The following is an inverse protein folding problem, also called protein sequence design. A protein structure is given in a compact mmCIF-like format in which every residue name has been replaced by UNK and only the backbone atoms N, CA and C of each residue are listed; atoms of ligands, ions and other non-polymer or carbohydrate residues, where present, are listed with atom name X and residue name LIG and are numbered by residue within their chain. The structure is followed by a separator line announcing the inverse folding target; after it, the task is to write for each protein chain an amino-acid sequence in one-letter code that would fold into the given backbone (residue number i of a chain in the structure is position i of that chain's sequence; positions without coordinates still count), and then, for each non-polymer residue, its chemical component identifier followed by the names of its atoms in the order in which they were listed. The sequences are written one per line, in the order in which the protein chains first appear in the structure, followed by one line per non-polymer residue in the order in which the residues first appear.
data_IF_172544094248
#
_entry.id   IF_172544094248
#
_cell.length_a   1.000
_cell.length_b   1.000
_cell.length_c   1.000
_cell.angle_alpha   90.00
_cell.angle_beta   90.00
_cell.angle_gamma   90.00
#
_symmetry.space_group_name_H-M   'P 1'
#
loop_
_entity.id
_entity.type
_entity.pdbx_description
1 polymer ?
#
# COMPACT_ATOMS: atom_id res chain seq x y z
N UNK A 1 78.82 1.40 29.63
CA UNK A 1 78.99 0.94 28.24
C UNK A 1 77.30 -0.29 28.38
N UNK A 2 76.60 0.12 27.74
CA UNK A 2 74.88 -0.08 27.89
C UNK A 2 74.73 -0.34 26.33
N UNK A 3 74.65 -1.83 25.68
CA UNK A 3 74.66 -2.28 24.42
C UNK A 3 72.89 -1.78 24.24
N UNK A 4 72.87 -1.13 23.50
CA UNK A 4 71.20 -0.83 23.32
C UNK A 4 71.11 -1.60 22.07
N UNK A 5 70.59 -2.69 21.64
CA UNK A 5 70.38 -3.50 20.99
C UNK A 5 68.84 -3.39 20.01
N UNK A 6 69.13 -2.56 18.90
CA UNK A 6 68.17 -2.40 17.97
C UNK A 6 67.18 -3.44 17.53
N UNK A 7 65.55 -2.65 17.63
CA UNK A 7 64.48 -3.66 17.89
C UNK A 7 64.33 -4.57 16.16
N UNK A 8 64.28 -5.80 16.36
CA UNK A 8 64.08 -6.96 15.30
C UNK A 8 63.02 -6.15 14.34
N UNK A 9 63.13 -6.68 13.27
CA UNK A 9 62.45 -5.83 11.82
C UNK A 9 60.76 -6.22 12.07
N UNK A 10 60.25 -7.66 13.00
CA UNK A 10 59.57 -8.49 13.14
C UNK A 10 58.45 -7.26 14.05
N UNK A 11 59.28 -7.10 15.37
CA UNK A 11 58.69 -5.89 15.96
C UNK A 11 58.08 -4.60 15.46
N UNK A 12 58.84 -3.84 14.86
CA UNK A 12 58.47 -3.25 13.87
C UNK A 12 57.35 -3.36 12.88
N UNK A 13 57.08 -4.62 12.54
CA UNK A 13 56.22 -4.91 11.51
C UNK A 13 54.78 -5.21 12.56
N UNK A 14 54.84 -5.71 13.08
CA UNK A 14 53.61 -5.66 14.67
C UNK A 14 53.03 -4.50 15.15
N UNK A 15 54.21 -3.79 15.57
CA UNK A 15 54.02 -2.32 16.49
C UNK A 15 52.84 -1.56 15.18
N UNK A 16 53.23 -1.35 13.47
CA UNK A 16 52.74 -0.81 12.68
C UNK A 16 51.38 -1.57 11.88
N UNK A 17 51.07 -2.99 12.39
CA UNK A 17 50.07 -3.41 12.14
C UNK A 17 49.26 -3.72 13.82
N UNK A 18 49.62 -3.36 14.56
CA UNK A 18 48.53 -2.44 15.49
C UNK A 18 48.55 -1.34 15.73
N UNK A 19 49.07 -0.57 15.09
CA UNK A 19 48.68 0.92 14.86
C UNK A 19 47.91 0.80 13.51
N UNK A 20 47.89 0.11 12.46
CA UNK A 20 47.20 0.36 11.72
C UNK A 20 45.54 0.08 12.09
N UNK A 21 45.69 -1.48 12.70
CA UNK A 21 44.30 -2.16 12.90
C UNK A 21 43.72 -1.15 14.17
N UNK A 22 44.56 -0.64 15.43
CA UNK A 22 43.83 0.24 16.38
C UNK A 22 43.36 1.20 15.52
N UNK A 23 43.90 2.04 14.89
CA UNK A 23 43.86 3.07 14.15
C UNK A 23 42.11 2.60 13.28
N UNK A 24 42.15 1.25 12.88
CA UNK A 24 41.08 1.38 11.76
C UNK A 24 40.17 0.72 12.70
N UNK A 25 40.30 0.67 14.14
CA UNK A 25 39.35 -0.11 14.82
C UNK A 25 38.81 1.49 16.07
N UNK A 26 39.73 2.36 16.03
CA UNK A 26 39.49 3.52 16.71
C UNK A 26 38.72 4.60 15.54
N UNK A 27 38.96 4.14 13.86
CA UNK A 27 38.29 4.91 13.00
C UNK A 27 37.01 4.44 12.91
N UNK A 28 36.47 3.41 13.70
CA UNK A 28 35.72 2.80 13.35
C UNK A 28 34.25 2.89 14.44
N UNK A 29 34.77 3.22 15.84
CA UNK A 29 33.92 3.98 16.88
C UNK A 29 34.32 5.00 17.45
N UNK A 30 33.35 5.63 18.36
CA UNK A 30 32.06 5.88 17.99
C UNK A 30 32.07 7.23 17.13
N UNK A 31 31.73 7.45 16.21
CA UNK A 31 30.94 8.31 14.84
C UNK A 31 29.36 8.17 15.75
N UNK A 32 29.52 9.14 16.97
CA UNK A 32 28.03 9.97 16.98
C UNK A 32 28.10 10.88 16.45
N UNK A 33 28.27 10.49 14.92
CA UNK A 33 27.48 11.95 14.23
C UNK A 33 26.07 12.08 14.91
N UNK A 34 25.37 13.06 14.20
CA UNK A 34 24.02 13.56 14.82
C UNK A 34 22.80 12.55 13.39
N UNK A 35 23.77 11.78 12.93
CA UNK A 35 23.06 10.76 11.53
C UNK A 35 23.40 9.55 11.27
N UNK A 36 24.56 8.68 12.46
CA UNK A 36 24.39 7.85 12.18
C UNK A 36 24.81 6.74 13.21
N UNK A 37 24.31 5.11 13.66
CA UNK A 37 24.73 4.48 14.54
C UNK A 37 25.78 3.38 14.08
N UNK A 38 26.61 2.26 14.52
CA UNK A 38 27.06 1.16 13.77
C UNK A 38 26.27 0.03 13.88
N UNK A 39 26.26 -1.15 13.45
CA UNK A 39 24.97 -2.09 13.09
C UNK A 39 25.09 -2.58 14.77
N UNK A 40 26.26 -2.58 15.81
CA UNK A 40 26.09 -3.33 16.65
C UNK A 40 24.97 -2.61 17.51
N UNK A 41 25.75 -1.27 17.78
CA UNK A 41 24.39 -0.47 18.67
C UNK A 41 23.00 -0.13 18.49
N UNK A 42 23.11 -0.65 16.52
CA UNK A 42 21.84 -0.26 16.03
C UNK A 42 20.61 -1.95 16.58
N UNK A 43 21.47 -3.09 16.77
CA UNK A 43 21.13 -3.94 17.13
C UNK A 43 20.46 -3.95 18.51
N UNK A 44 21.17 -3.03 19.75
CA UNK A 44 20.90 -3.24 20.65
C UNK A 44 20.14 -2.05 21.06
N UNK A 45 19.11 -1.54 20.30
CA UNK A 45 18.25 -0.12 20.43
C UNK A 45 16.89 -1.52 20.43
N UNK A 46 16.09 -1.28 21.49
CA UNK A 46 14.59 -1.34 21.49
C UNK A 46 13.79 -0.21 20.85
N UNK A 47 13.78 -0.64 19.62
CA UNK A 47 12.58 -0.15 18.58
C UNK A 47 11.65 -0.66 18.91
N UNK A 48 10.36 0.60 18.81
CA UNK A 48 9.32 0.31 18.60
C UNK A 48 8.35 -0.82 17.22
N UNK A 49 7.95 -1.85 16.94
CA UNK A 49 7.49 -2.31 15.77
C UNK A 49 6.43 -1.36 14.94
N UNK A 50 6.32 -1.78 13.67
CA UNK A 50 5.87 -0.32 12.72
C UNK A 50 4.27 -0.45 13.54
N UNK A 51 3.73 0.32 13.07
CA UNK A 51 2.77 1.19 13.83
C UNK A 51 1.80 1.09 12.43
N UNK A 52 0.71 0.65 13.02
CA UNK A 52 -0.64 0.46 12.24
C UNK A 52 -1.91 1.19 12.69
N UNK A 53 -2.73 1.93 11.95
CA UNK A 53 -4.35 2.34 11.84
C UNK A 53 -4.96 1.28 12.20
N UNK A 54 -5.03 0.43 10.78
CA UNK A 54 -5.50 -0.74 10.73
C UNK A 54 -4.70 -1.78 10.10
N UNK A 55 -4.14 -3.14 10.57
CA UNK A 55 -3.47 -4.02 10.45
C UNK A 55 -4.01 -4.86 9.49
N UNK A 56 -4.01 -5.50 8.47
CA UNK A 56 -2.69 -5.12 7.78
C UNK A 56 -2.22 -3.80 6.71
N UNK A 57 -3.46 -3.39 6.49
CA UNK A 57 -4.12 -2.79 5.44
C UNK A 57 -3.72 -0.88 5.45
N UNK A 58 -3.42 -0.44 6.74
CA UNK A 58 -3.17 1.17 7.27
C UNK A 58 -1.88 1.29 7.85
N UNK A 59 -0.49 0.92 7.17
CA UNK A 59 0.51 1.02 8.15
C UNK A 59 0.76 2.52 8.55
N UNK A 60 2.01 2.50 8.75
CA UNK A 60 2.48 4.44 9.03
C UNK A 60 3.24 4.51 7.82
N UNK A 61 3.98 5.65 7.80
CA UNK A 61 4.67 5.82 6.79
C UNK A 61 3.45 6.57 5.42
N UNK A 62 3.85 6.25 3.82
CA UNK A 62 3.43 7.17 2.76
C UNK A 62 2.15 5.50 2.37
N UNK A 63 1.40 5.89 2.00
CA UNK A 63 0.71 4.95 0.84
C UNK A 63 0.13 5.46 -0.11
N UNK A 64 0.39 4.55 -1.18
CA UNK A 64 -0.08 5.16 -2.15
C UNK A 64 -1.33 4.37 -2.90
N UNK A 65 -2.30 5.05 -2.93
CA UNK A 65 -3.48 4.31 -3.36
C UNK A 65 -3.88 4.97 -5.26
N UNK A 66 -3.81 3.95 -5.80
CA UNK A 66 -3.50 3.69 -7.82
C UNK A 66 -4.57 2.86 -7.61
N UNK A 67 -5.34 3.75 -9.31
CA UNK A 67 -6.09 3.01 -9.99
C UNK A 67 -6.69 4.32 -11.02
N UNK A 68 -7.77 3.37 -11.72
CA UNK A 68 -8.45 4.35 -12.91
C UNK A 68 -9.42 5.38 -12.71
N UNK A 69 -9.04 6.56 -13.09
CA UNK A 69 -10.23 7.30 -13.02
C UNK A 69 -11.90 6.87 -12.95
N UNK A 70 -12.78 7.11 -11.40
CA UNK A 70 -13.80 6.83 -11.18
C UNK A 70 -14.27 5.55 -10.98
N UNK A 71 -12.69 4.33 -10.71
CA UNK A 71 -13.08 3.14 -10.30
C UNK A 71 -13.16 2.92 -8.97
N UNK A 72 -13.51 4.03 -8.00
CA UNK A 72 -14.15 4.04 -6.73
C UNK A 72 -12.81 4.43 -5.46
N UNK A 73 -11.69 4.74 -6.04
CA UNK A 73 -10.59 4.89 -5.14
C UNK A 73 -10.97 5.83 -3.49
N UNK A 74 -11.81 7.44 -4.17
CA UNK A 74 -12.64 7.81 -3.08
C UNK A 74 -13.07 7.33 -2.44
N UNK A 75 -14.37 6.64 -2.69
CA UNK A 75 -15.42 5.44 -2.12
C UNK A 75 -14.61 4.72 -1.29
N UNK A 76 -13.43 3.99 -0.94
CA UNK A 76 -12.64 3.45 -0.47
C UNK A 76 -11.53 4.41 0.48
N UNK A 77 -11.04 5.68 0.07
CA UNK A 77 -10.53 6.92 1.48
C UNK A 77 -11.29 6.72 2.23
N UNK A 78 -12.92 7.67 1.71
CA UNK A 78 -13.82 7.90 2.62
C UNK A 78 -14.06 6.55 3.50
N UNK A 79 -14.20 5.07 3.23
CA UNK A 79 -14.72 4.15 4.10
C UNK A 79 -13.38 4.20 5.44
N UNK A 80 -12.10 4.03 4.90
CA UNK A 80 -10.75 4.26 5.66
C UNK A 80 -11.27 5.41 6.47
N UNK A 81 -10.85 6.41 5.76
CA UNK A 81 -11.27 7.68 7.26
C UNK A 81 -12.26 7.43 8.62
N UNK A 82 -13.88 7.07 7.83
CA UNK A 82 -14.84 6.39 8.83
C UNK A 82 -14.32 5.69 9.96
N UNK A 83 -13.99 4.82 9.08
CA UNK A 83 -13.47 3.55 9.84
C UNK A 83 -11.95 3.87 10.83
N UNK A 84 -11.50 4.66 10.51
CA UNK A 84 -10.35 5.13 11.56
C UNK A 84 -10.99 6.46 12.14
N UNK A 85 -11.46 7.44 12.33
CA UNK A 85 -12.50 8.15 12.87
C UNK A 85 -13.02 7.45 14.08
N UNK A 86 -13.86 6.13 13.73
CA UNK A 86 -14.79 5.86 14.57
C UNK A 86 -14.56 4.73 15.09
N UNK A 87 -13.02 4.24 14.91
CA UNK A 87 -12.29 2.65 15.22
C UNK A 87 -13.13 1.80 15.28
N UNK A 88 -14.27 1.47 13.96
CA UNK A 88 -14.78 0.69 13.63
C UNK A 88 -13.54 -0.03 12.84
N UNK A 89 -13.81 -1.36 12.33
CA UNK A 89 -13.28 -2.62 11.75
C UNK A 89 -13.20 -1.60 10.07
N UNK A 90 -12.34 -2.16 9.76
CA UNK A 90 -12.41 -2.11 8.02
C UNK A 90 -12.24 -3.93 7.48
N UNK A 91 -13.02 -4.02 7.53
CA UNK A 91 -12.75 -5.89 6.47
C UNK A 91 -12.84 -7.02 7.38
N UNK A 92 -13.11 -6.37 8.48
CA UNK A 92 -12.92 -7.71 10.05
C UNK A 92 -11.60 -7.22 10.51
N UNK A 93 -10.89 -6.55 10.22
CA UNK A 93 -9.87 -5.58 10.68
C UNK A 93 -9.85 -4.60 11.85
N UNK A 94 -9.52 -4.29 13.22
CA UNK A 94 -9.85 -3.70 13.78
C UNK A 94 -8.56 -2.63 13.51
N UNK A 95 -9.68 -1.02 13.64
CA UNK A 95 -8.98 0.13 13.62
C UNK A 95 -8.64 0.91 14.61
N UNK A 96 -7.63 1.46 14.77
CA UNK A 96 -7.16 2.24 15.78
C UNK A 96 -8.24 3.94 15.77
N UNK A 97 -8.91 4.07 16.88
CA UNK A 97 -9.21 5.33 16.63
C UNK A 97 -8.20 6.56 16.62
N UNK A 98 -8.28 7.41 15.58
CA UNK A 98 -7.62 8.76 15.93
C UNK A 98 -8.27 9.76 14.66
N UNK A 99 -8.07 10.95 14.92
CA UNK A 99 -8.39 11.97 14.08
C UNK A 99 -7.66 11.86 12.70
N UNK A 100 -8.42 12.55 11.55
CA UNK A 100 -8.20 12.68 10.44
C UNK A 100 -8.14 13.82 9.40
N UNK A 101 -7.12 14.24 9.20
CA UNK A 101 -6.95 15.33 8.13
C UNK A 101 -7.33 14.40 6.90
N UNK A 102 -8.54 15.16 6.03
CA UNK A 102 -9.07 14.62 4.70
C UNK A 102 -8.92 15.82 3.74
N UNK A 103 -7.89 15.98 2.79
CA UNK A 103 -7.56 17.04 1.51
C UNK A 103 -8.23 16.42 0.58
N UNK A 104 -10.02 16.88 0.53
CA UNK A 104 -10.41 16.20 -0.68
C UNK A 104 -10.62 17.67 -1.55
N UNK A 105 -9.11 17.54 -2.44
CA UNK A 105 -9.17 18.45 -3.45
C UNK A 105 -9.96 18.11 -4.74
N UNK A 106 -10.34 17.14 -5.17
CA UNK A 106 -11.13 16.87 -6.26
C UNK A 106 -12.89 16.99 -6.04
N UNK A 107 -13.59 16.96 -4.84
CA UNK A 107 -14.96 16.94 -4.57
C UNK A 107 -14.95 17.94 -3.64
N UNK A 108 -15.68 18.50 -3.87
CA UNK A 108 -16.94 19.57 -3.57
C UNK A 108 -17.34 19.22 -2.20
N UNK A 109 -18.01 19.70 -1.07
CA UNK A 109 -18.79 19.78 -0.08
C UNK A 109 -19.97 19.42 -0.26
N UNK A 110 -20.53 19.33 -0.65
CA UNK A 110 -22.11 18.93 -1.49
C UNK A 110 -22.08 18.22 -1.86
N UNK A 111 -21.37 17.38 -2.56
CA UNK A 111 -21.14 16.21 -3.08
C UNK A 111 -19.82 14.91 -2.16
N UNK A 112 -19.51 15.55 -1.20
CA UNK A 112 -18.73 14.93 -0.42
C UNK A 112 -20.39 14.60 0.93
N UNK A 113 -20.73 15.53 1.14
CA UNK A 113 -21.51 15.22 1.81
C UNK A 113 -22.81 14.38 1.30
N UNK A 114 -22.83 14.57 0.65
CA UNK A 114 -24.32 13.62 -0.56
C UNK A 114 -23.60 12.28 -0.15
N UNK A 115 -22.26 11.77 -0.78
CA UNK A 115 -21.85 10.50 -0.61
C UNK A 115 -21.27 9.92 0.73
N UNK A 116 -21.63 10.99 1.57
CA UNK A 116 -20.98 10.37 2.96
C UNK A 116 -22.84 10.22 3.66
N UNK A 117 -23.87 10.55 3.52
CA UNK A 117 -25.25 10.14 3.65
C UNK A 117 -25.65 9.08 3.00
N UNK A 118 -25.50 9.01 1.62
CA UNK A 118 -25.91 7.84 1.09
C UNK A 118 -24.94 5.99 1.37
N UNK A 119 -23.89 6.42 1.98
CA UNK A 119 -23.14 5.64 2.36
C UNK A 119 -23.99 5.05 3.83
N UNK A 120 -24.75 5.94 4.27
CA UNK A 120 -25.45 5.66 5.79
C UNK A 120 -24.63 6.20 6.83
N UNK A 121 -23.32 6.97 6.95
CA UNK A 121 -22.67 7.28 7.62
C UNK A 121 -22.92 8.41 8.37
N UNK A 122 -23.08 8.51 9.70
CA UNK A 122 -23.55 9.27 10.34
C UNK A 122 -22.56 10.51 11.35
N UNK A 123 -23.27 11.48 12.10
CA UNK A 123 -22.66 11.78 12.28
C UNK A 123 -21.42 11.99 13.77
N UNK A 124 -21.68 11.18 14.39
CA UNK A 124 -20.63 10.19 15.68
C UNK A 124 -19.55 9.52 14.46
N UNK A 125 -19.94 8.79 13.53
CA UNK A 125 -18.74 7.99 12.75
C UNK A 125 -17.81 9.14 12.17
N UNK A 126 -18.21 10.01 11.98
CA UNK A 126 -17.52 11.13 11.10
C UNK A 126 -16.72 12.57 11.84
N UNK A 127 -16.95 12.23 13.20
CA UNK A 127 -16.72 13.61 13.70
C UNK A 127 -15.12 14.15 13.89
N UNK A 128 -14.35 13.24 13.70
CA UNK A 128 -13.03 13.50 14.17
C UNK A 128 -12.44 13.32 12.50
N UNK A 129 -12.94 13.15 11.52
CA UNK A 129 -12.65 13.92 10.04
C UNK A 129 -12.55 15.29 10.02
N UNK A 130 -11.53 15.70 9.76
CA UNK A 130 -11.36 17.40 9.46
C UNK A 130 -11.28 17.72 7.64
N UNK A 131 -11.95 17.55 6.98
CA UNK A 131 -11.68 18.16 5.66
C UNK A 131 -12.20 19.33 5.30
N UNK A 132 -10.61 19.35 4.45
CA UNK A 132 -10.43 20.46 3.66
C UNK A 132 -10.79 20.48 2.20
N UNK A 133 -11.36 21.83 1.50
CA UNK A 133 -11.44 21.52 -0.08
C UNK A 133 -10.34 22.42 -1.01
N UNK A 134 -10.08 23.18 -0.09
CA UNK A 134 -8.26 24.39 -0.77
C UNK A 134 -7.29 23.59 0.02
N UNK A 135 -6.27 23.70 -0.48
CA UNK A 135 -5.23 23.30 0.02
C UNK A 135 -3.72 23.95 -0.64
N UNK A 136 -2.91 24.64 0.02
CA UNK A 136 -1.81 25.10 -0.75
C UNK A 136 -1.06 23.86 -1.32
N UNK A 137 -0.46 24.12 -2.73
CA UNK A 137 0.32 22.86 -3.19
C UNK A 137 1.36 22.62 -2.88
N UNK A 138 2.28 21.66 -3.13
CA UNK A 138 3.91 21.60 -3.18
C UNK A 138 4.20 21.90 -1.74
N UNK A 139 5.48 22.28 -1.60
CA UNK A 139 6.18 22.33 -0.59
C UNK A 139 5.53 23.33 0.71
N UNK A 140 4.34 24.23 0.18
CA UNK A 140 3.54 25.11 1.13
C UNK A 140 2.69 24.17 1.72
N UNK A 141 2.34 23.48 0.78
CA UNK A 141 0.88 22.23 1.47
C UNK A 141 1.93 21.39 2.64
N UNK A 142 2.79 20.96 2.41
CA UNK A 142 3.40 20.35 3.05
C UNK A 142 3.91 20.53 4.36
N UNK A 143 4.40 22.19 4.42
CA UNK A 143 4.46 23.07 6.03
C UNK A 143 2.95 23.34 6.35
N UNK A 144 2.06 23.22 5.96
CA UNK A 144 0.39 23.36 6.73
C UNK A 144 0.17 22.27 7.08
N UNK A 145 0.73 20.97 6.58
CA UNK A 145 0.36 19.63 7.03
C UNK A 145 0.94 19.45 8.15
N UNK A 146 2.46 20.08 8.78
CA UNK A 146 3.13 20.03 9.43
C UNK A 146 2.85 20.51 10.99
N UNK A 147 2.45 22.09 10.55
CA UNK A 147 1.36 22.70 11.49
C UNK A 147 0.31 22.45 11.94
N UNK A 148 -0.27 21.91 11.01
CA UNK A 148 -1.69 20.97 11.60
C UNK A 148 -1.14 19.96 12.53
N UNK A 149 -0.17 18.83 11.94
CA UNK A 149 -0.05 17.88 12.92
C UNK A 149 -0.03 18.49 14.45
N UNK A 150 1.34 19.47 14.76
CA UNK A 150 1.89 20.45 15.80
C UNK A 150 0.18 20.91 16.53
N UNK A 151 -0.49 21.26 16.22
CA UNK A 151 -1.72 22.20 16.36
C UNK A 151 -2.61 20.95 16.41
N UNK A 152 -2.44 19.68 16.72
CA UNK A 152 -3.79 18.85 16.11
C UNK A 152 -2.79 17.63 16.71
N UNK A 153 -2.41 16.91 17.43
CA UNK A 153 -1.42 15.42 17.85
C UNK A 153 -2.04 14.65 17.58
N UNK A 154 -3.61 14.14 17.68
CA UNK A 154 -4.24 13.48 18.03
C UNK A 154 -4.85 12.89 16.29
N UNK A 155 -3.92 13.58 15.22
CA UNK A 155 -3.86 13.57 14.19
C UNK A 155 -2.96 12.29 13.83
N UNK A 156 -3.28 11.02 12.82
CA UNK A 156 -2.79 10.17 12.62
C UNK A 156 -2.91 9.33 11.56
N UNK A 157 -3.70 10.03 10.59
CA UNK A 157 -4.22 10.00 9.22
C UNK A 157 -4.58 11.07 8.56
N UNK A 158 -3.42 11.32 7.49
CA UNK A 158 -3.43 12.58 6.71
C UNK A 158 -4.02 11.49 5.34
N UNK A 159 -5.10 11.87 4.87
CA UNK A 159 -5.19 11.89 3.43
C UNK A 159 -5.47 13.12 1.82
N UNK A 160 -4.79 12.72 1.18
CA UNK A 160 -4.61 13.79 0.13
C UNK A 160 -5.77 12.83 -1.31
N UNK A 161 -6.56 13.57 -1.69
CA UNK A 161 -7.75 13.66 -2.78
C UNK A 161 -7.40 14.58 -3.72
N UNK A 162 -6.54 14.53 -4.75
CA UNK A 162 -5.56 14.05 -4.73
C UNK A 162 -4.15 14.73 -5.12
N UNK A 163 -3.03 13.55 -5.69
CA UNK A 163 -1.51 14.39 -5.55
C UNK A 163 -1.47 15.17 -6.86
N UNK A 164 -2.32 15.05 -7.84
CA UNK A 164 -2.28 16.06 -8.65
C UNK A 164 -2.67 17.31 -8.71
N UNK A 165 -3.26 17.54 -7.38
CA UNK A 165 -4.47 18.71 -7.33
C UNK A 165 -3.38 19.33 -5.72
N UNK A 166 -2.78 18.68 -5.26
CA UNK A 166 -1.52 18.66 -4.21
C UNK A 166 0.10 19.01 -4.27
N UNK A 167 0.14 18.39 -5.57
CA UNK A 167 1.69 18.88 -6.37
C UNK A 167 1.65 20.13 -6.65
N UNK A 168 3.02 20.80 -7.17
CA UNK A 168 3.00 22.02 -7.79
C UNK A 168 2.54 21.48 -9.05
N UNK A 169 2.82 22.56 -9.86
CA UNK A 169 2.09 22.65 -11.85
C UNK A 169 3.30 22.01 -12.05
N UNK A 170 3.51 21.08 -13.44
CA UNK A 170 4.56 20.64 -13.82
C UNK A 170 5.33 22.30 -14.38
N UNK A 171 6.45 22.30 -15.04
CA UNK A 171 6.95 23.24 -15.56
C UNK A 171 8.13 22.60 -16.24
N UNK A 172 8.48 23.78 -17.50
CA UNK A 172 10.11 22.91 -18.47
C UNK A 172 10.44 22.31 -18.18
N UNK A 173 11.13 22.70 -17.28
CA UNK A 173 12.57 22.08 -16.23
C UNK A 173 11.96 21.07 -15.53
N UNK A 174 10.72 21.27 -14.73
CA UNK A 174 10.40 19.83 -14.12
C UNK A 174 9.33 19.34 -14.68
N UNK A 175 8.95 17.92 -15.17
CA UNK A 175 8.04 17.98 -15.59
C UNK A 175 7.27 16.56 -14.51
N UNK A 176 5.85 16.79 -15.20
CA UNK A 176 5.11 16.42 -14.23
C UNK A 176 5.62 14.86 -13.07
N UNK A 177 6.79 14.03 -13.61
CA UNK A 177 6.96 13.46 -12.60
C UNK A 177 7.81 13.22 -11.78
N UNK A 178 8.73 14.73 -12.09
CA UNK A 178 9.56 14.83 -10.62
C UNK A 178 8.73 15.56 -10.18
N UNK A 179 7.73 16.27 -10.01
CA UNK A 179 6.80 16.92 -9.38
C UNK A 179 5.47 15.79 -8.30
N UNK A 180 5.36 14.58 -8.94
CA UNK A 180 4.61 13.97 -8.30
C UNK A 180 5.89 12.75 -7.20
N UNK A 181 6.82 13.10 -7.44
CA UNK A 181 7.80 12.50 -6.97
C UNK A 181 7.98 13.43 -6.11
N UNK A 182 8.84 14.45 -6.31
CA UNK A 182 8.87 15.19 -4.85
C UNK A 182 8.03 15.82 -4.09
N UNK A 183 6.85 15.47 -4.36
CA UNK A 183 5.16 15.82 -3.37
C UNK A 183 5.20 14.27 -2.26
N UNK A 184 5.51 13.16 -3.39
CA UNK A 184 5.58 12.16 -2.24
C UNK A 184 6.63 12.20 -1.72
N UNK A 185 7.95 12.78 -2.16
CA UNK A 185 9.05 12.50 -1.23
C UNK A 185 8.70 13.38 0.41
N UNK A 186 8.41 14.45 0.03
CA UNK A 186 8.16 15.72 1.11
C UNK A 186 7.15 14.90 1.98
N UNK A 187 6.30 14.35 1.65
CA UNK A 187 5.34 13.57 2.72
C UNK A 187 5.94 12.25 3.47
N UNK A 188 6.70 11.73 2.65
CA UNK A 188 7.17 10.36 3.87
C UNK A 188 8.52 11.14 4.42
N UNK A 189 9.36 12.35 4.40
CA UNK A 189 9.67 12.97 5.02
C UNK A 189 8.68 13.33 6.42
N UNK A 190 7.45 13.96 5.97
CA UNK A 190 6.88 14.28 7.67
C UNK A 190 6.43 13.01 8.46
N UNK A 191 5.80 11.59 7.35
CA UNK A 191 5.84 10.84 7.99
C UNK A 191 7.02 9.81 8.94
N UNK A 192 8.33 10.07 8.95
CA UNK A 192 9.21 9.57 9.29
C UNK A 192 9.51 10.91 10.79
N UNK A 193 8.70 12.05 10.88
CA UNK A 193 9.38 12.92 11.85
C UNK A 193 8.35 12.71 12.78
N UNK A 194 7.03 11.87 12.22
CA UNK A 194 5.69 11.87 13.28
C UNK A 194 5.49 10.11 13.25
N UNK A 195 6.20 9.39 14.04
CA UNK A 195 5.99 8.05 14.11
C UNK A 195 4.45 7.42 14.09
N UNK A 196 3.95 6.56 13.87
CA UNK A 196 2.71 6.34 14.05
C UNK A 196 1.64 7.13 12.90
N UNK A 197 2.28 8.04 12.30
CA UNK A 197 1.38 8.78 11.18
C UNK A 197 1.27 7.79 10.04
N UNK A 198 0.11 7.59 9.45
CA UNK A 198 -0.25 7.38 7.96
C UNK A 198 -0.42 8.41 7.32
N UNK A 199 -0.26 8.56 5.97
CA UNK A 199 -0.26 9.43 4.69
C UNK A 199 -1.07 8.64 3.81
N UNK A 200 -2.07 8.95 3.18
CA UNK A 200 -2.51 8.29 2.04
C UNK A 200 -2.79 8.95 0.82
N UNK A 201 -2.23 8.70 -0.30
CA UNK A 201 -1.91 9.60 -1.19
C UNK A 201 -2.86 8.86 -2.53
N UNK A 202 -3.89 10.02 -2.70
CA UNK A 202 -4.74 9.08 -4.41
C UNK A 202 -3.54 9.64 -5.71
N UNK A 203 -3.37 8.67 -6.36
CA UNK A 203 -2.91 8.49 -7.57
C UNK A 203 -3.81 8.03 -8.80
N UNK A 204 -3.74 8.86 -10.24
CA UNK A 204 -4.61 8.11 -11.03
C UNK A 204 -3.30 7.76 -11.91
N UNK A 205 -3.41 6.33 -12.45
CA UNK A 205 -3.06 5.61 -13.51
C UNK A 205 -3.23 6.04 -15.04
N UNK A 206 -2.65 5.70 -15.54
CA UNK A 206 -2.62 5.54 -16.92
C UNK A 206 -3.55 4.94 -17.50
N UNK A 207 -4.43 5.00 -18.98
CA UNK A 207 -5.35 4.08 -19.70
C UNK A 207 -4.93 2.81 -19.83
N UNK A 208 -3.87 2.74 -20.30
CA UNK A 208 -3.52 1.36 -20.33
C UNK A 208 -3.03 0.46 -19.15
N UNK A 209 -3.51 -0.64 -18.82
CA UNK A 209 -3.02 -0.86 -17.85
C UNK A 209 -2.05 -2.38 -18.82
N UNK A 210 -0.98 -2.72 -17.63
CA UNK A 210 -0.26 -3.26 -18.14
C UNK A 210 -0.35 -4.59 -17.08
N UNK A 211 0.57 -5.78 -17.39
CA UNK A 211 0.19 -7.10 -16.68
C UNK A 211 0.57 -6.79 -14.97
N UNK A 212 1.20 -5.95 -14.58
CA UNK A 212 1.80 -5.91 -13.17
C UNK A 212 1.29 -4.73 -12.75
N UNK A 213 0.45 -4.86 -11.86
CA UNK A 213 -0.27 -3.69 -11.36
C UNK A 213 0.57 -2.48 -10.28
N UNK A 214 2.07 -3.07 -10.46
CA UNK A 214 3.61 -1.89 -9.65
C UNK A 214 3.62 -0.80 -11.19
N UNK A 215 3.68 -1.54 -12.06
CA UNK A 215 3.94 -0.97 -13.25
C UNK A 215 2.74 0.35 -13.64
N UNK A 216 1.54 0.01 -13.34
CA UNK A 216 0.96 1.18 -13.27
C UNK A 216 0.59 1.97 -12.35
N UNK A 217 1.28 1.88 -11.19
CA UNK A 217 1.50 3.39 -10.27
C UNK A 217 2.45 4.34 -11.39
N UNK A 218 3.37 3.60 -11.81
CA UNK A 218 4.68 4.48 -12.06
C UNK A 218 4.75 4.98 -13.56
N UNK A 219 3.68 4.91 -14.49
CA UNK A 219 4.15 5.06 -15.81
C UNK A 219 5.91 5.59 -15.79
N UNK A 220 6.18 5.56 -14.61
CA UNK A 220 7.82 5.79 -14.67
C UNK A 220 7.83 5.25 -13.01
N UNK A 221 9.01 4.54 -12.77
CA UNK A 221 9.78 3.59 -11.52
C UNK A 221 9.74 4.53 -10.29
N UNK A 222 9.34 5.74 -10.29
CA UNK A 222 9.93 6.75 -9.26
C UNK A 222 8.74 6.68 -8.34
N UNK A 223 7.56 7.17 -8.57
CA UNK A 223 7.10 7.20 -7.61
C UNK A 223 6.33 6.20 -6.47
N UNK A 224 6.17 4.73 -7.00
CA UNK A 224 6.29 3.35 -6.10
C UNK A 224 7.79 3.73 -5.07
N UNK A 225 8.81 4.15 -5.60
CA UNK A 225 10.31 4.04 -5.01
C UNK A 225 9.72 5.25 -4.28
N UNK A 226 9.22 6.27 -3.98
CA UNK A 226 8.81 7.51 -3.03
C UNK A 226 8.14 6.92 -1.56
N UNK A 227 7.14 6.15 -2.13
CA UNK A 227 6.52 5.80 -0.79
C UNK A 227 6.86 4.16 -0.17
N UNK A 228 6.09 4.41 0.88
CA UNK A 228 6.57 3.02 2.03
C UNK A 228 5.20 1.72 1.18
N UNK A 229 4.23 1.64 1.12
CA UNK A 229 3.62 1.49 0.30
C UNK A 229 2.48 1.40 -0.44
N UNK A 230 1.86 0.82 -1.02
CA UNK A 230 0.67 1.22 -1.89
C UNK A 230 -0.39 0.16 -2.32
N UNK A 231 -1.69 0.67 -2.93
CA UNK A 231 -2.61 -0.47 -3.26
C UNK A 231 -3.38 0.15 -4.95
N UNK A 232 -3.56 -0.67 -5.16
CA UNK A 232 -4.10 -0.23 -7.06
C UNK A 232 -5.33 -1.18 -7.33
N UNK A 233 -5.86 -0.20 -6.82
CA UNK A 233 -7.26 -0.63 -7.26
C UNK A 233 -7.95 -1.10 -9.06
N UNK A 234 -8.08 -1.97 -9.28
CA UNK A 234 -8.45 -2.48 -10.53
C UNK A 234 -9.53 -3.32 -11.30
N UNK A 235 -9.86 -3.40 -12.09
CA UNK A 235 -10.88 -4.52 -12.88
C UNK A 235 -10.25 -5.71 -13.47
N UNK A 236 -10.39 -6.87 -13.05
CA UNK A 236 -9.51 -7.88 -14.05
C UNK A 236 -10.64 -9.22 -14.21
N UNK A 237 -10.61 -9.45 -15.33
CA UNK A 237 -11.75 -10.45 -15.67
C UNK A 237 -13.74 -9.89 -15.22
N UNK A 238 -13.63 -8.49 -14.97
CA UNK A 238 -14.87 -7.74 -14.77
C UNK A 238 -15.20 -7.41 -12.98
N UNK A 239 -14.18 -8.37 -12.16
CA UNK A 239 -14.18 -8.34 -11.20
C UNK A 239 -13.59 -6.62 -10.32
N UNK A 240 -13.46 -6.63 -8.89
CA UNK A 240 -12.52 -5.73 -9.24
C UNK A 240 -11.75 -5.93 -7.74
N UNK A 241 -10.04 -6.28 -7.94
CA UNK A 241 -9.34 -6.32 -7.50
C UNK A 241 -8.35 -5.31 -6.70
N UNK A 242 -7.67 -5.44 -5.80
CA UNK A 242 -6.80 -4.32 -5.31
C UNK A 242 -5.62 -5.36 -4.90
N UNK A 243 -4.78 -4.85 -5.56
CA UNK A 243 -3.26 -5.37 -5.05
C UNK A 243 -2.69 -4.21 -3.95
N UNK A 244 -2.04 -4.79 -3.31
CA UNK A 244 -1.18 -4.87 -1.88
C UNK A 244 0.37 -4.98 -1.47
N UNK A 245 1.07 -4.09 -1.30
CA UNK A 245 2.68 -4.16 -1.28
C UNK A 245 3.07 -3.35 -0.50
N UNK A 246 4.31 -3.23 -0.65
CA UNK A 246 5.39 -1.81 0.11
C UNK A 246 6.36 -2.91 1.14
N UNK A 247 6.67 -1.94 1.61
CA UNK A 247 7.96 -2.11 2.90
C UNK A 247 7.41 -2.73 4.21
N UNK A 248 6.31 -2.61 4.54
CA UNK A 248 5.33 -2.65 5.81
C UNK A 248 4.28 -4.11 5.32
N UNK A 249 4.61 -4.42 4.02
CA UNK A 249 3.16 -5.30 3.39
C UNK A 249 3.93 -6.69 4.09
N UNK A 250 3.61 -7.31 5.14
CA UNK A 250 3.94 -8.41 5.73
C UNK A 250 3.11 -9.98 4.93
N UNK A 251 1.60 -9.74 4.71
CA UNK A 251 0.85 -10.76 4.15
C UNK A 251 1.54 -11.33 3.24
N UNK A 252 1.49 -12.76 3.00
CA UNK A 252 1.50 -13.52 1.92
C UNK A 252 0.79 -13.32 0.55
N UNK A 253 -0.49 -12.94 1.16
CA UNK A 253 -1.87 -12.68 -0.05
C UNK A 253 -1.50 -10.87 -0.17
N UNK A 254 -1.27 -10.44 -1.02
CA UNK A 254 -0.96 -9.39 -2.33
C UNK A 254 -2.03 -8.78 -3.03
N UNK A 255 -2.83 -9.78 -3.24
CA UNK A 255 -4.70 -9.23 -4.45
C UNK A 255 -5.26 -9.81 -3.61
N UNK A 256 -6.37 -9.04 -3.18
CA UNK A 256 -7.93 -9.39 -2.92
C UNK A 256 -9.22 -8.63 -3.90
N UNK A 257 -10.26 -9.79 -3.76
CA UNK A 257 -11.82 -9.68 -4.49
C UNK A 257 -12.63 -8.55 -3.53
N UNK A 258 -12.89 -7.13 -4.10
CA UNK A 258 -13.68 -6.37 -3.72
C UNK A 258 -15.12 -6.28 -4.33
N UNK A 259 -15.97 -6.20 -3.68
CA UNK A 259 -16.98 -5.96 -4.44
C UNK A 259 -18.14 -4.24 -3.41
N UNK A 260 -18.89 -3.64 -4.62
CA UNK A 260 -19.36 -2.45 -4.43
C UNK A 260 -20.67 -3.08 -3.08
N UNK A 261 -20.46 -2.61 -2.38
CA UNK A 261 -21.98 -2.22 -1.15
C UNK A 261 -22.63 -1.00 -0.58
N UNK A 262 -23.44 -0.63 -1.32
CA UNK A 262 -24.15 0.38 -0.74
C UNK A 262 -22.96 1.86 -0.45
N UNK A 263 -22.78 2.24 -1.22
CA UNK A 263 -21.72 3.71 -1.03
C UNK A 263 -20.29 2.94 -0.54
N UNK A 264 -19.33 1.68 -0.08
CA UNK A 264 -18.52 1.32 0.32
C UNK A 264 -18.11 -0.18 -0.22
N UNK A 265 -16.77 -0.33 0.37
CA UNK A 265 -16.39 -1.71 -0.10
C UNK A 265 -16.55 -2.57 0.42
N UNK A 266 -16.51 -4.04 0.62
CA UNK A 266 -16.53 -5.29 0.75
C UNK A 266 -15.75 -5.91 0.56
N UNK A 267 -14.77 -6.68 1.59
CA UNK A 267 -13.67 -7.38 1.14
C UNK A 267 -14.74 -9.34 0.78
N UNK A 268 -14.19 -9.78 -0.31
CA UNK A 268 -14.95 -11.17 -0.64
C UNK A 268 -13.77 -12.45 -0.41
N UNK A 269 -12.52 -11.96 -0.33
CA UNK A 269 -11.46 -12.92 -0.06
C UNK A 269 -10.30 -12.62 -0.86
N UNK A 270 -9.44 -13.52 -0.69
CA UNK A 270 -7.91 -14.04 -2.17
C UNK A 270 -8.74 -13.66 -3.10
N UNK A 271 -7.81 -12.59 -3.87
CA UNK A 271 -8.13 -12.62 -5.18
C UNK A 271 -7.32 -13.97 -6.34
N UNK A 272 -7.50 -14.63 -7.23
CA UNK A 272 -7.16 -15.74 -7.31
C UNK A 272 -6.01 -14.92 -8.40
N UNK A 273 -4.61 -15.28 -8.59
CA UNK A 273 -3.63 -15.67 -8.98
C UNK A 273 -3.68 -15.30 -11.16
N UNK A 274 -4.75 -15.45 -11.11
CA UNK A 274 -5.00 -15.98 -12.82
C UNK A 274 -6.50 -15.60 -12.88
N UNK A 275 -6.70 -14.04 -13.51
CA UNK A 275 -7.81 -13.80 -13.49
C UNK A 275 -8.68 -14.94 -14.71
N UNK A 276 -9.94 -14.79 -14.07
CA UNK A 276 -11.02 -15.78 -14.55
C UNK A 276 -12.46 -14.60 -15.20
N UNK A 277 -12.61 -15.10 -16.42
CA UNK A 277 -13.64 -14.76 -16.80
C UNK A 277 -14.67 -14.55 -16.02
N UNK A 278 -15.94 -14.01 -16.77
CA UNK A 278 -17.16 -13.68 -15.45
C UNK A 278 -18.12 -15.33 -15.88
N UNK A 279 -18.07 -15.96 -16.62
CA UNK A 279 -18.46 -17.38 -16.66
C UNK A 279 -17.49 -18.11 -16.46
N UNK A 280 -16.50 -18.15 -16.31
CA UNK A 280 -15.09 -19.22 -15.54
C UNK A 280 -15.11 -19.07 -14.06
N UNK A 281 -15.39 -17.81 -13.80
CA UNK A 281 -15.60 -17.30 -12.33
C UNK A 281 -16.69 -18.56 -11.64
N UNK A 282 -18.18 -18.29 -12.66
CA UNK A 282 -19.14 -18.71 -11.91
C UNK A 282 -18.66 -20.50 -11.95
N UNK A 283 -17.84 -21.07 -12.97
CA UNK A 283 -17.54 -22.41 -12.51
C UNK A 283 -16.92 -22.64 -11.93
N UNK A 284 -15.85 -21.93 -11.65
CA UNK A 284 -15.47 -22.09 -10.31
C UNK A 284 -15.73 -21.89 -9.15
N UNK A 285 -16.48 -20.89 -8.78
CA UNK A 285 -17.35 -21.13 -7.43
C UNK A 285 -18.38 -21.89 -6.92
N UNK A 286 -18.91 -22.48 -8.14
CA UNK A 286 -19.62 -23.88 -8.33
C UNK A 286 -18.93 -25.00 -8.15
N UNK A 287 -17.53 -25.20 -8.64
CA UNK A 287 -16.92 -26.15 -7.66
C UNK A 287 -16.24 -26.16 -6.51
N UNK A 288 -15.99 -24.66 -6.29
CA UNK A 288 -15.97 -24.54 -4.78
C UNK A 288 -16.98 -25.06 -3.59
N UNK A 289 -17.61 -24.09 -4.08
CA UNK A 289 -19.46 -25.02 -3.17
C UNK A 289 -19.77 -26.34 -3.05
N UNK A 290 -19.44 -27.08 -4.33
CA UNK A 290 -19.73 -28.28 -4.39
C UNK A 290 -19.16 -29.57 -4.60
N UNK A 291 -17.86 -29.37 -4.46
CA UNK A 291 -16.49 -30.25 -4.33
C UNK A 291 -16.82 -30.41 -5.70
N UNK A 292 -16.93 -31.99 -5.98
CA UNK A 292 -16.58 -32.48 -7.75
C UNK A 292 -17.96 -32.49 -8.60
N UNK A 293 -17.82 -32.23 -9.52
CA UNK A 293 -19.00 -31.51 -10.70
C UNK A 293 -18.59 -32.61 -11.80
N UNK A 294 -19.33 -33.21 -12.32
CA UNK A 294 -19.33 -33.48 -13.96
C UNK A 294 -19.24 -32.82 -14.78
N UNK A 295 -18.63 -32.95 -15.95
CA UNK A 295 -18.79 -31.67 -17.25
C UNK A 295 -20.33 -31.71 -17.25
N UNK A 296 -21.50 -32.96 -17.60
CA UNK A 296 -22.88 -33.05 -17.79
C UNK A 296 -23.18 -32.22 -16.93
N UNK A 297 -23.32 -32.63 -15.59
CA UNK A 297 -23.83 -31.76 -14.30
C UNK A 297 -23.09 -30.04 -14.49
N UNK A 298 -22.08 -30.06 -14.67
CA UNK A 298 -22.29 -27.68 -15.07
C UNK A 298 -22.80 -27.58 -16.31
N UNK A 299 -22.52 -28.37 -17.44
CA UNK A 299 -23.92 -28.10 -18.57
C UNK A 299 -24.72 -27.73 -17.85
N UNK A 300 -25.59 -28.60 -17.66
CA UNK A 300 -27.24 -28.57 -17.09
C UNK A 300 -27.29 -27.55 -15.92
N UNK A 301 -25.88 -26.65 -15.40
CA UNK A 301 -26.30 -25.83 -13.98
C UNK A 301 -26.39 -24.94 -14.74
N UNK A 302 -25.68 -24.60 -16.10
CA UNK A 302 -25.42 -23.43 -16.82
C UNK A 302 -26.64 -23.44 -18.04
N UNK A 303 -27.13 -23.95 -18.31
CA UNK A 303 -27.88 -24.13 -19.52
C UNK A 303 -26.90 -24.22 -20.66
N UNK A 304 -26.09 -24.76 -20.57
CA UNK A 304 -25.19 -24.87 -21.95
C UNK A 304 -24.61 -26.06 -22.53
N UNK A 305 -24.19 -26.20 -23.63
CA UNK A 305 -23.66 -27.29 -24.18
C UNK A 305 -22.80 -28.46 -23.45
N UNK A 306 -22.72 -29.98 -23.21
CA UNK A 306 -21.60 -30.23 -22.68
C UNK A 306 -19.97 -29.75 -23.35
N UNK A 307 -19.97 -29.61 -24.61
CA UNK A 307 -18.69 -28.68 -25.23
C UNK A 307 -18.53 -27.36 -25.14
N UNK A 308 -19.65 -26.49 -24.82
CA UNK A 308 -19.33 -25.58 -23.88
C UNK A 308 -18.70 -25.62 -22.51
N UNK A 309 -19.62 -25.91 -21.83
CA UNK A 309 -18.80 -26.55 -20.07
C UNK A 309 -17.70 -27.19 -20.26
N UNK A 310 -17.52 -28.23 -21.16
CA UNK A 310 -15.79 -28.96 -21.55
C UNK A 310 -14.50 -27.77 -21.85
N UNK A 311 -15.02 -26.61 -22.45
CA UNK A 311 -14.13 -25.70 -23.14
C UNK A 311 -13.91 -24.86 -21.74
N UNK A 312 -14.54 -24.41 -21.06
CA UNK A 312 -14.79 -23.62 -19.83
C UNK A 312 -13.60 -24.35 -19.19
N UNK A 313 -14.02 -25.79 -18.43
CA UNK A 313 -13.78 -26.10 -17.94
C UNK A 313 -11.86 -26.72 -18.05
N UNK A 314 -11.61 -27.01 -19.03
CA UNK A 314 -10.55 -26.93 -19.97
C UNK A 314 -9.67 -25.28 -19.73
N UNK A 315 -10.35 -24.31 -20.09
CA UNK A 315 -9.52 -23.17 -19.61
C UNK A 315 -9.61 -23.67 -17.93
N UNK A 316 -10.02 -23.79 -17.23
CA UNK A 316 -9.74 -23.59 -15.97
C UNK A 316 -8.02 -24.17 -15.15
N UNK A 317 -8.85 -25.68 -15.69
CA UNK A 317 -7.54 -26.88 -15.56
C UNK A 317 -5.86 -25.85 -16.31
N UNK A 318 -6.12 -25.44 -17.55
CA UNK A 318 -4.77 -24.75 -18.00
C UNK A 318 -4.54 -23.46 -17.39
N UNK A 319 -5.16 -23.06 -16.76
CA UNK A 319 -5.21 -21.81 -15.59
C UNK A 319 -4.50 -22.65 -14.05
N UNK A 320 -4.40 -24.26 -14.16
CA UNK A 320 -3.99 -24.30 -12.89
C UNK A 320 -4.72 -24.13 -11.90
N UNK A 321 -6.72 -24.01 -11.58
CA UNK A 321 -7.48 -24.03 -10.96
C UNK A 321 -8.40 -25.08 -10.87
N UNK A 322 -8.43 -26.14 -11.49
CA UNK A 322 -9.07 -27.22 -11.39
C UNK A 322 -8.22 -28.41 -12.01
N UNK A 323 -9.07 -29.29 -11.38
CA UNK A 323 -8.25 -30.65 -11.80
C UNK A 323 -9.54 -31.68 -12.30
N UNK A 324 -9.14 -32.65 -13.39
CA UNK A 324 -10.11 -33.65 -13.83
C UNK A 324 -9.62 -35.12 -12.68
N UNK A 325 -10.98 -35.64 -12.27
CA UNK A 325 -10.61 -36.53 -11.40
C UNK A 325 -11.90 -37.93 -12.48
N UNK A 326 -11.51 -39.09 -12.08
CA UNK A 326 -12.44 -40.05 -12.44
C UNK A 326 -14.09 -39.66 -12.97
N UNK A 327 -14.46 -38.60 -11.44
CA UNK A 327 -15.98 -38.85 -10.80
C UNK A 327 -16.18 -37.45 -11.36
N UNK A 328 -15.39 -36.56 -11.72
CA UNK A 328 -15.91 -35.43 -12.70
C UNK A 328 -14.44 -33.98 -12.49
N UNK A 329 -14.84 -33.04 -12.20
CA UNK A 329 -13.50 -31.72 -12.03
C UNK A 329 -13.92 -31.02 -10.55
N UNK A 330 -12.72 -31.20 -9.90
CA UNK A 330 -12.70 -30.60 -8.60
C UNK A 330 -11.63 -29.26 -8.52
N UNK A 331 -11.61 -28.30 -7.59
CA UNK A 331 -11.13 -27.30 -7.16
C UNK A 331 -9.46 -27.70 -6.72
N UNK A 332 -8.21 -27.11 -7.55
CA UNK A 332 -7.19 -27.81 -6.83
C UNK A 332 -6.50 -27.48 -5.10
#
# INVERSE_FOLDING_TARGET
MANGAAPRSADKGRAVLERIVGRALDDVLPVQEEDGIDGAALLALDLPETSYLCRPWIPEGVLILAGRPKIGKTTLLRQIAVCVSSGTALWGSPCEQADVLFLSLEEGQKLMRKKLLAAGYQGAQVRRILFHWKWRPGAFGVGDIRERLKACPAIRLVIVDSLTRFRDAPTRDKPQFHQDYEAVRLLADIAKDHPGLSIIVLHHTRKDQGDDAIADISGTFGLSAAADNYMVLRREGGDFVLHCGGRYWDEAQDAFLLRRDAGAWALEGAALAVPLSPMQRRYFDRLQAEGTITTRGMATRFGVSDSTASLILGELRDKGMVERTTDGWRVI
#
